data_IF_010515422655
#
_entry.id   IF_010515422655
#
_cell.length_a   1.000
_cell.length_b   1.000
_cell.length_c   1.000
_cell.angle_alpha   90.00
_cell.angle_beta   90.00
_cell.angle_gamma   90.00
#
_symmetry.space_group_name_H-M   'P 1'
#
loop_
_entity.id
_entity.type
_entity.pdbx_description
1 polymer ?
#
# COMPACT_ATOMS: atom_id res chain seq x y z
N UNK A 1 5.36 -36.69 6.88
CA UNK A 1 6.29 -35.86 6.20
C UNK A 1 6.47 -36.47 4.45
N UNK A 2 6.70 -35.13 4.09
CA UNK A 2 6.58 -34.65 2.78
C UNK A 2 7.70 -36.31 1.67
N UNK A 3 6.79 -36.40 0.91
CA UNK A 3 7.93 -36.95 -0.12
C UNK A 3 8.94 -36.26 -0.90
N UNK A 4 9.79 -36.50 -1.02
CA UNK A 4 11.00 -35.89 -2.23
C UNK A 4 11.11 -36.41 -3.67
N UNK A 5 10.60 -37.01 -3.84
CA UNK A 5 10.60 -37.91 -5.42
C UNK A 5 9.21 -38.44 -5.48
N UNK A 6 8.44 -38.57 -6.68
CA UNK A 6 7.21 -39.26 -6.91
C UNK A 6 7.33 -40.43 -7.07
N UNK A 7 6.46 -40.73 -6.49
CA UNK A 7 5.70 -42.46 -6.57
C UNK A 7 6.41 -43.07 -8.09
N UNK A 8 7.46 -43.87 -8.43
CA UNK A 8 6.96 -44.67 -9.85
C UNK A 8 5.84 -45.43 -10.24
N UNK A 9 5.61 -45.03 -11.54
CA UNK A 9 4.14 -46.02 -11.76
C UNK A 9 4.08 -47.10 -11.62
N UNK A 10 5.00 -48.14 -11.65
CA UNK A 10 5.18 -49.45 -11.22
C UNK A 10 4.76 -49.31 -10.10
N UNK A 11 5.01 -48.75 -8.75
CA UNK A 11 4.89 -48.86 -7.06
C UNK A 11 3.72 -48.10 -7.03
N UNK A 12 2.68 -47.63 -8.10
CA UNK A 12 1.38 -46.64 -7.61
C UNK A 12 0.32 -48.28 -6.71
N UNK A 13 0.96 -49.53 -6.80
CA UNK A 13 -0.45 -50.60 -6.62
C UNK A 13 -0.83 -50.61 -5.27
N UNK A 14 -0.01 -50.51 -4.63
CA UNK A 14 -0.39 -50.17 -2.83
C UNK A 14 -0.18 -48.23 -2.48
N UNK A 15 -0.43 -47.98 -1.83
CA UNK A 15 -0.25 -47.10 -0.77
C UNK A 15 0.79 -46.55 0.44
N UNK A 16 1.53 -45.89 0.52
CA UNK A 16 2.99 -46.60 1.75
C UNK A 16 2.28 -45.13 2.31
N UNK A 17 1.66 -45.24 3.92
CA UNK A 17 1.61 -43.82 4.72
C UNK A 17 2.32 -44.10 5.95
N UNK A 18 2.83 -42.72 6.18
CA UNK A 18 3.85 -42.96 7.57
C UNK A 18 3.11 -41.97 8.58
N UNK A 19 2.91 -42.44 9.49
CA UNK A 19 2.20 -41.30 10.74
C UNK A 19 2.85 -40.76 11.13
N UNK A 20 2.38 -39.51 12.19
CA UNK A 20 3.35 -38.81 12.47
C UNK A 20 4.57 -39.08 13.61
N UNK A 21 4.39 -40.50 13.86
CA UNK A 21 5.51 -40.88 14.94
C UNK A 21 6.31 -42.18 14.11
N UNK A 22 6.07 -41.94 12.71
CA UNK A 22 6.86 -42.58 11.65
C UNK A 22 6.66 -43.86 11.72
N UNK A 23 5.37 -44.40 12.27
CA UNK A 23 4.57 -45.99 11.70
C UNK A 23 4.11 -45.93 10.35
N UNK A 24 4.71 -46.93 9.82
CA UNK A 24 4.24 -47.30 8.10
C UNK A 24 2.79 -47.89 8.03
N UNK A 25 1.89 -47.48 7.40
CA UNK A 25 0.92 -48.45 7.09
C UNK A 25 0.44 -48.69 5.67
N UNK A 26 0.21 -49.51 5.21
CA UNK A 26 -0.05 -49.82 3.66
C UNK A 26 -1.28 -50.18 3.41
N UNK A 27 -1.95 -49.17 2.49
CA UNK A 27 -3.30 -49.99 2.40
C UNK A 27 -2.71 -50.67 0.55
N UNK A 28 -3.70 -51.58 0.56
CA UNK A 28 -4.29 -52.37 -0.27
C UNK A 28 -4.93 -52.37 -0.85
N UNK A 29 -5.56 -52.08 -2.80
CA UNK A 29 -6.76 -52.18 -2.95
C UNK A 29 -7.96 -53.30 -2.78
N UNK A 30 -9.04 -53.16 -2.35
CA UNK A 30 -9.75 -54.13 -1.44
C UNK A 30 -9.98 -54.54 -0.37
N UNK A 31 -9.00 -54.59 0.43
CA UNK A 31 -8.61 -54.20 1.98
C UNK A 31 -9.02 -53.02 2.35
N UNK A 32 -10.02 -53.13 3.60
CA UNK A 32 -10.60 -52.31 4.44
C UNK A 32 -11.07 -51.05 3.79
N UNK A 33 -11.88 -51.09 2.38
CA UNK A 33 -12.73 -50.28 1.96
C UNK A 33 -12.00 -49.33 1.13
N UNK A 34 -10.54 -49.79 1.06
CA UNK A 34 -9.80 -49.20 -0.37
C UNK A 34 -9.98 -49.08 -1.22
N UNK A 35 -10.63 -48.50 -1.82
CA UNK A 35 -10.53 -48.50 -3.73
C UNK A 35 -9.24 -47.92 -4.38
N UNK A 36 -9.10 -48.72 -5.64
CA UNK A 36 -8.10 -48.08 -6.51
C UNK A 36 -7.93 -46.93 -6.76
N UNK A 37 -9.09 -46.17 -6.84
CA UNK A 37 -9.19 -44.55 -6.92
C UNK A 37 -9.14 -43.88 -5.66
N UNK A 38 -9.11 -44.42 -4.54
CA UNK A 38 -8.60 -43.85 -3.60
C UNK A 38 -6.91 -43.77 -3.26
N UNK A 39 -6.68 -45.18 -3.77
CA UNK A 39 -5.07 -45.24 -3.91
C UNK A 39 -4.55 -44.60 -5.56
N UNK A 40 -4.75 -44.15 -6.40
CA UNK A 40 -4.79 -43.13 -7.27
C UNK A 40 -4.78 -41.57 -6.77
N UNK A 41 -5.98 -41.18 -6.37
CA UNK A 41 -5.68 -40.14 -5.28
C UNK A 41 -4.92 -39.29 -4.42
N UNK A 42 -4.37 -40.53 -3.85
CA UNK A 42 -3.16 -40.08 -2.98
C UNK A 42 -1.57 -40.00 -3.57
N UNK A 43 -1.87 -40.75 -4.61
CA UNK A 43 -0.69 -40.79 -5.20
C UNK A 43 -0.79 -39.32 -6.29
N UNK A 44 -1.77 -39.01 -6.48
CA UNK A 44 -2.08 -38.09 -7.38
C UNK A 44 -1.57 -36.17 -6.33
N UNK A 45 -2.07 -36.84 -5.06
CA UNK A 45 -2.13 -35.42 -3.95
C UNK A 45 -0.36 -35.42 -3.62
N UNK A 46 0.34 -36.52 -3.75
CA UNK A 46 2.06 -36.70 -3.31
C UNK A 46 2.65 -36.11 -4.79
N UNK A 47 1.74 -36.25 -5.70
CA UNK A 47 2.65 -35.64 -6.90
C UNK A 47 2.37 -34.10 -7.23
N UNK A 48 1.22 -33.68 -6.66
CA UNK A 48 0.97 -31.93 -6.32
C UNK A 48 1.94 -31.52 -5.49
N UNK A 49 2.21 -32.20 -4.21
CA UNK A 49 3.16 -31.53 -2.87
C UNK A 49 4.54 -31.62 -3.28
N UNK A 50 5.51 -32.49 -4.68
CA UNK A 50 6.50 -32.71 -5.19
C UNK A 50 6.33 -31.46 -5.50
N UNK A 51 5.69 -31.71 -6.74
CA UNK A 51 5.53 -30.46 -7.81
C UNK A 51 5.40 -28.68 -7.62
N UNK A 52 4.63 -28.72 -6.47
CA UNK A 52 4.62 -27.25 -5.21
C UNK A 52 6.33 -27.13 -4.90
N UNK A 53 6.30 -28.35 -3.99
CA UNK A 53 7.56 -27.96 -3.16
C UNK A 53 8.99 -27.83 -4.26
N UNK A 54 9.35 -28.57 -5.39
CA UNK A 54 10.21 -27.93 -6.52
C UNK A 54 9.58 -26.84 -7.29
N UNK A 55 8.44 -26.40 -7.15
CA UNK A 55 8.20 -25.48 -8.19
C UNK A 55 8.88 -24.01 -7.40
N UNK A 56 8.19 -23.83 -6.02
CA UNK A 56 8.25 -22.96 -4.93
C UNK A 56 10.31 -22.79 -4.79
N UNK A 57 11.25 -23.96 -4.33
CA UNK A 57 11.95 -23.87 -4.21
C UNK A 57 13.27 -23.81 -5.24
N UNK A 58 12.89 -23.97 -6.81
CA UNK A 58 13.77 -24.02 -7.79
C UNK A 58 14.33 -22.44 -7.85
N UNK A 59 13.51 -21.34 -7.79
CA UNK A 59 13.75 -20.08 -8.12
C UNK A 59 13.78 -18.83 -7.20
N UNK A 60 13.55 -19.38 -5.64
CA UNK A 60 13.57 -18.66 -4.75
C UNK A 60 14.99 -18.34 -3.92
N UNK A 61 15.48 -17.16 -3.98
CA UNK A 61 17.03 -17.03 -3.97
C UNK A 61 16.04 -16.14 -2.32
N UNK A 62 17.05 -16.02 -1.54
CA UNK A 62 17.16 -14.97 -0.32
C UNK A 62 16.82 -13.65 -0.50
N UNK A 63 16.21 -13.04 -0.10
CA UNK A 63 16.29 -11.27 -0.47
C UNK A 63 17.60 -10.50 -0.50
N UNK A 64 18.56 -11.25 1.17
CA UNK A 64 20.11 -11.01 1.56
C UNK A 64 20.69 -11.32 0.33
N UNK A 65 20.84 -12.65 -0.67
CA UNK A 65 21.80 -13.02 -1.13
C UNK A 65 21.07 -11.95 -2.89
N UNK A 66 20.53 -11.23 -2.57
CA UNK A 66 20.28 -10.91 -3.99
C UNK A 66 20.31 -9.41 -4.01
N UNK A 67 21.72 -8.75 -3.33
CA UNK A 67 22.68 -7.57 -2.97
C UNK A 67 23.16 -7.28 -4.49
N UNK A 68 23.16 -7.75 -5.20
CA UNK A 68 23.17 -7.29 -6.65
C UNK A 68 22.25 -7.30 -7.55
N UNK A 69 21.65 -7.45 -7.24
CA UNK A 69 20.10 -7.64 -8.36
C UNK A 69 18.80 -6.89 -7.98
N UNK A 70 19.60 -5.69 -7.04
CA UNK A 70 18.12 -4.56 -6.93
C UNK A 70 17.94 -4.15 -8.35
N UNK A 71 18.32 -4.18 -9.32
CA UNK A 71 17.83 -3.55 -10.81
C UNK A 71 16.74 -4.30 -11.12
N UNK A 72 16.45 -5.58 -10.58
CA UNK A 72 15.26 -6.54 -10.64
C UNK A 72 13.86 -6.40 -10.16
N UNK A 73 14.33 -5.49 -8.95
CA UNK A 73 13.08 -5.25 -8.01
C UNK A 73 12.72 -4.12 -8.27
N UNK A 74 11.25 -3.56 -8.81
CA UNK A 74 10.89 -2.56 -8.95
C UNK A 74 9.82 -2.36 -8.14
N UNK A 75 9.39 -1.94 -7.36
CA UNK A 75 7.82 -1.58 -7.01
C UNK A 75 7.22 -0.57 -7.93
N UNK A 76 6.13 -1.90 -8.42
CA UNK A 76 5.09 -1.22 -9.83
C UNK A 76 3.81 -0.26 -9.18
N UNK A 77 3.68 -0.04 -8.32
CA UNK A 77 2.80 0.96 -7.51
C UNK A 77 3.53 2.22 -7.24
N UNK A 78 4.92 2.18 -7.21
CA UNK A 78 5.27 3.87 -7.01
C UNK A 78 5.82 4.21 -7.98
N UNK A 79 5.43 5.30 -8.82
CA UNK A 79 6.10 6.52 -9.38
C UNK A 79 7.38 7.26 -8.60
N UNK A 80 8.10 6.96 -8.46
CA UNK A 80 9.20 7.53 -7.82
C UNK A 80 9.35 9.22 -8.32
N UNK A 81 9.13 9.50 -9.56
CA UNK A 81 9.43 10.48 -10.17
C UNK A 81 8.00 11.47 -10.48
N UNK A 82 7.25 10.77 -10.51
CA UNK A 82 5.53 11.81 -10.33
C UNK A 82 5.66 12.13 -8.49
N UNK A 83 6.38 11.01 -7.52
CA UNK A 83 6.54 11.66 -6.43
C UNK A 83 7.54 12.14 -5.54
N UNK A 84 8.67 12.81 -6.25
CA UNK A 84 9.42 13.56 -6.26
C UNK A 84 8.91 14.79 -6.75
N UNK A 85 8.71 14.99 -7.75
CA UNK A 85 7.90 15.52 -8.46
C UNK A 85 6.94 16.77 -7.84
N UNK A 86 5.67 16.19 -7.46
CA UNK A 86 4.60 16.48 -6.66
C UNK A 86 5.55 16.91 -4.89
N UNK A 87 6.80 16.64 -4.52
CA UNK A 87 7.40 17.12 -3.51
C UNK A 87 7.70 18.37 -3.62
N UNK A 88 8.76 18.41 -5.03
CA UNK A 88 9.34 19.95 -5.21
C UNK A 88 8.41 21.20 -5.67
N UNK A 89 7.18 20.84 -6.34
CA UNK A 89 5.72 21.89 -6.43
C UNK A 89 5.34 21.93 -5.30
N UNK A 90 5.14 20.87 -4.61
CA UNK A 90 4.22 21.27 -3.25
C UNK A 90 5.03 21.81 -2.05
N UNK A 91 6.65 21.97 -1.93
CA UNK A 91 7.84 22.97 -1.15
C UNK A 91 7.68 24.17 -2.02
N UNK A 92 7.56 24.58 -3.45
CA UNK A 92 7.68 25.41 -4.03
C UNK A 92 6.24 26.69 -3.39
N UNK A 93 5.38 25.84 -3.45
CA UNK A 93 3.89 26.70 -3.42
C UNK A 93 3.63 26.45 -1.72
N UNK A 94 4.38 26.02 -1.11
CA UNK A 94 4.26 26.23 0.44
C UNK A 94 4.78 27.51 0.76
N UNK A 95 6.67 27.59 0.12
CA UNK A 95 7.02 28.88 -0.39
C UNK A 95 6.13 29.91 -0.59
N UNK A 96 5.51 29.96 -1.74
CA UNK A 96 4.83 30.96 -2.57
C UNK A 96 4.10 31.73 -1.10
N UNK A 97 3.19 30.72 -0.53
CA UNK A 97 1.95 31.07 0.32
C UNK A 97 2.77 31.38 1.49
N UNK A 98 3.47 31.17 2.27
CA UNK A 98 4.42 31.72 3.11
C UNK A 98 4.96 33.29 3.34
N UNK A 99 5.60 33.43 1.89
CA UNK A 99 5.53 34.89 1.41
C UNK A 99 4.61 35.96 1.19
N UNK A 100 3.25 35.35 0.94
CA UNK A 100 2.35 36.15 0.68
C UNK A 100 1.45 36.34 1.88
N UNK A 101 1.12 35.36 2.74
CA UNK A 101 1.11 35.80 4.46
C UNK A 101 1.80 36.49 4.78
N UNK A 102 2.93 36.77 4.72
CA UNK A 102 3.95 37.96 5.22
C UNK A 102 3.62 39.19 4.92
N UNK A 103 3.09 39.43 3.86
CA UNK A 103 2.76 41.17 2.48
C UNK A 103 1.13 41.20 3.19
N UNK A 104 0.61 39.97 3.74
CA UNK A 104 -1.10 40.70 4.42
C UNK A 104 -1.18 41.01 5.63
N UNK A 105 -1.81 41.90 5.66
CA UNK A 105 -1.87 42.75 7.36
C UNK A 105 -1.82 41.55 8.49
N UNK A 106 -1.70 41.69 9.65
CA UNK A 106 -1.80 40.39 10.77
C UNK A 106 -3.10 40.34 10.71
N UNK A 107 -4.64 40.78 10.72
CA UNK A 107 -5.62 40.60 10.57
C UNK A 107 -6.36 39.71 9.65
N UNK A 108 -6.19 39.78 8.34
CA UNK A 108 -5.95 39.57 7.38
C UNK A 108 -5.08 37.77 7.12
N UNK A 109 -4.11 37.48 7.52
CA UNK A 109 -3.38 36.25 7.89
C UNK A 109 -4.16 35.54 8.69
N UNK A 110 -4.19 36.22 10.17
CA UNK A 110 -5.08 35.46 11.16
C UNK A 110 -6.41 34.65 10.88
N UNK A 111 -7.18 35.49 9.75
CA UNK A 111 -8.27 35.21 9.19
C UNK A 111 -7.93 34.09 8.09
N UNK A 112 -7.27 33.91 7.57
CA UNK A 112 -7.22 32.96 6.47
C UNK A 112 -6.38 31.41 7.39
N UNK A 113 -5.31 32.20 7.97
CA UNK A 113 -4.96 30.93 8.96
C UNK A 113 -5.99 29.60 9.47
N UNK A 114 -6.74 30.95 9.88
CA UNK A 114 -7.78 30.30 10.88
C UNK A 114 -8.98 29.59 9.96
N UNK A 115 -9.24 29.92 8.84
CA UNK A 115 -10.05 29.82 8.09
C UNK A 115 -9.58 28.10 6.72
N UNK A 116 -8.30 28.19 6.79
CA UNK A 116 -7.91 27.62 5.61
C UNK A 116 -6.58 27.19 5.78
N UNK A 117 -5.89 27.33 6.75
CA UNK A 117 -4.42 26.80 7.02
C UNK A 117 -4.06 25.98 7.88
N UNK A 118 -5.16 25.78 9.15
CA UNK A 118 -4.92 25.63 10.54
C UNK A 118 -4.99 23.85 10.26
N UNK A 119 -4.73 22.92 11.12
CA UNK A 119 -5.36 21.87 11.71
C UNK A 119 -6.83 21.36 11.19
N UNK A 120 -7.07 22.28 12.21
CA UNK A 120 -9.05 22.03 12.61
C UNK A 120 -9.05 23.75 11.95
N UNK A 121 -9.49 24.00 10.58
CA UNK A 121 -10.42 25.09 9.84
C UNK A 121 -11.58 25.46 10.30
N UNK A 122 -12.32 26.10 10.69
CA UNK A 122 -13.18 27.44 11.08
C UNK A 122 -14.03 27.48 10.35
N UNK A 123 -15.14 27.37 10.60
CA UNK A 123 -16.50 28.27 9.80
C UNK A 123 -16.47 29.65 9.70
N UNK A 124 -16.81 29.93 8.73
CA UNK A 124 -17.07 31.61 8.52
C UNK A 124 -17.95 31.61 9.69
N UNK A 125 -19.41 31.13 10.26
CA UNK A 125 -20.36 31.48 11.49
C UNK A 125 -19.85 31.28 12.29
N UNK A 126 -18.30 30.02 12.79
CA UNK A 126 -18.08 29.98 14.29
C UNK A 126 -16.92 30.75 14.33
N UNK A 127 -16.07 31.65 13.13
CA UNK A 127 -15.11 32.54 13.32
C UNK A 127 -15.80 33.67 13.58
N UNK A 128 -17.06 34.32 13.25
CA UNK A 128 -18.39 35.28 13.40
C UNK A 128 -18.32 35.37 14.64
N UNK A 129 -18.79 33.95 15.13
CA UNK A 129 -19.45 34.13 17.24
C UNK A 129 -17.91 34.36 18.13
N UNK A 130 -17.08 33.67 17.23
CA UNK A 130 -15.61 34.11 18.62
C UNK A 130 -15.40 35.39 18.41
N UNK A 131 -15.58 36.24 17.03
CA UNK A 131 -14.90 37.61 16.84
C UNK A 131 -16.26 38.74 17.57
N UNK A 132 -17.58 38.03 17.81
CA UNK A 132 -18.97 39.05 18.27
C UNK A 132 -19.22 39.35 16.83
N UNK A 133 -18.97 39.19 15.42
CA UNK A 133 -19.48 39.82 14.35
C UNK A 133 -20.73 39.49 14.00
N UNK A 134 -21.36 39.84 12.79
CA UNK A 134 -21.96 38.90 11.72
C UNK A 134 -21.14 37.88 10.42
N UNK A 135 -21.97 36.83 10.07
CA UNK A 135 -21.20 36.30 9.34
C UNK A 135 -20.65 36.41 8.21
N UNK A 136 -21.81 37.64 7.22
CA UNK A 136 -21.49 38.38 6.47
C UNK A 136 -20.41 38.91 6.07
N UNK A 137 -20.01 39.59 7.58
CA UNK A 137 -18.53 40.92 7.69
C UNK A 137 -17.13 39.63 7.55
N UNK A 138 -17.51 38.65 7.98
CA UNK A 138 -16.74 37.60 7.76
C UNK A 138 -16.27 36.88 6.14
N UNK A 139 -17.20 37.24 5.68
CA UNK A 139 -17.11 36.81 4.09
C UNK A 139 -16.86 37.92 3.18
N UNK A 140 -17.17 38.62 3.72
CA UNK A 140 -16.72 39.92 3.25
C UNK A 140 -15.18 40.43 3.59
N UNK A 141 -14.74 40.04 4.64
CA UNK A 141 -13.20 40.42 5.18
C UNK A 141 -12.67 39.11 4.11
N UNK A 142 -12.67 37.91 4.14
CA UNK A 142 -12.28 36.86 3.45
C UNK A 142 -12.13 37.40 2.19
N UNK A 143 -13.33 37.68 1.37
CA UNK A 143 -13.17 38.06 0.40
C UNK A 143 -11.98 38.81 -0.33
N UNK A 144 -12.10 40.02 0.61
CA UNK A 144 -10.58 41.46 0.42
C UNK A 144 -9.30 40.42 0.32
N UNK A 145 -9.44 39.81 1.76
CA UNK A 145 -8.15 39.02 1.99
C UNK A 145 -7.79 38.06 0.68
N UNK A 146 -8.88 37.43 0.21
CA UNK A 146 -8.22 36.79 -1.21
C UNK A 146 -7.88 37.25 -2.39
N UNK A 147 -8.79 38.39 -3.00
CA UNK A 147 -8.18 39.34 -3.73
C UNK A 147 -7.00 39.83 -3.49
N UNK A 148 -6.78 40.41 -2.64
CA UNK A 148 -5.39 40.76 -2.46
C UNK A 148 -4.22 39.54 -2.36
N UNK A 149 -3.93 38.52 -1.67
CA UNK A 149 -3.53 37.35 -2.16
C UNK A 149 -3.71 37.00 -3.87
N UNK A 150 -4.97 37.16 -4.35
CA UNK A 150 -4.27 36.76 -5.92
C UNK A 150 -3.57 38.38 -6.62
N UNK A 151 -3.70 39.18 -6.17
CA UNK A 151 -3.01 40.25 -6.68
C UNK A 151 -1.40 40.15 -6.46
N UNK A 152 -1.11 39.90 -5.44
CA UNK A 152 0.41 39.66 -5.13
C UNK A 152 1.02 38.59 -5.45
N UNK A 153 0.15 37.45 -5.89
CA UNK A 153 0.79 36.14 -6.29
C UNK A 153 0.80 36.53 -8.60
N UNK A 154 -0.26 37.30 -9.09
CA UNK A 154 -0.44 38.11 -10.55
C UNK A 154 1.36 38.79 -10.15
N UNK A 155 1.16 39.94 -9.33
CA UNK A 155 2.23 41.18 -9.21
C UNK A 155 3.67 40.12 -9.50
N UNK A 156 3.55 39.23 -8.74
CA UNK A 156 4.93 38.39 -8.12
C UNK A 156 5.67 37.52 -9.82
N UNK A 157 4.60 37.24 -10.69
CA UNK A 157 5.07 36.35 -12.22
C UNK A 157 4.66 35.14 -11.49
N UNK A 158 4.42 34.75 -10.55
CA UNK A 158 4.11 33.20 -9.71
C UNK A 158 3.68 32.21 -10.58
N UNK A 159 3.32 32.54 -11.83
CA UNK A 159 2.40 32.00 -12.93
C UNK A 159 2.77 32.58 -14.33
#
# INVERSE_FOLDING_TARGET
>A
MSRKFKTSKKNRINYIYYDSNGIKTVLIPGEDGVNEATIEILHQFDDEEVNNNRRETRRHSSIDEINDKSKYIKDLYVDVEEEALSKIESEATEKIVQDTLLELKPQQRDLINKLYLSDNPMTQAEYAEELGIEESSVSQKAWRARTKIKKIIENKNIF
#
